data_IF_938323024179
#
_entry.id   IF_938323024179
#
_cell.length_a   1.000
_cell.length_b   1.000
_cell.length_c   1.000
_cell.angle_alpha   90.00
_cell.angle_beta   90.00
_cell.angle_gamma   90.00
#
_symmetry.space_group_name_H-M   'P 1'
#
loop_
_entity.id
_entity.type
_entity.pdbx_description
1 polymer ?
#
# COMPACT_ATOMS: atom_id res chain seq x y z
N UNK A 1 -17.12 -2.12 1.59
CA UNK A 1 -15.90 -1.63 2.39
C UNK A 1 -14.57 -2.91 2.74
N UNK A 2 -15.16 -3.38 3.82
CA UNK A 2 -13.65 -5.03 3.93
C UNK A 2 -13.79 -5.40 3.05
N UNK A 3 -14.63 -5.85 2.27
CA UNK A 3 -14.67 -6.93 0.84
C UNK A 3 -13.30 -5.69 -0.38
N UNK A 4 -13.75 -4.57 -0.34
CA UNK A 4 -12.89 -3.70 -1.15
C UNK A 4 -11.73 -3.80 -0.93
N UNK A 5 -10.76 -4.04 0.52
CA UNK A 5 -9.57 -3.95 1.26
C UNK A 5 -9.70 -5.15 0.57
N UNK A 6 -10.37 -6.36 0.59
CA UNK A 6 -9.45 -7.69 1.17
C UNK A 6 -9.09 -7.79 -0.96
N UNK A 7 -10.24 -7.42 -1.52
CA UNK A 7 -9.80 -7.43 -3.19
C UNK A 7 -8.61 -6.80 -3.53
N UNK A 8 -8.51 -5.32 -3.07
CA UNK A 8 -7.31 -4.78 -2.86
C UNK A 8 -6.16 -5.46 -3.10
N UNK A 9 -6.06 -6.14 -1.14
CA UNK A 9 -4.99 -6.93 -0.78
C UNK A 9 -4.76 -8.19 -1.39
N UNK A 10 -5.65 -8.55 -1.88
CA UNK A 10 -5.49 -10.25 -3.14
C UNK A 10 -4.75 -9.56 -4.39
N UNK A 11 -5.21 -8.64 -4.57
CA UNK A 11 -4.35 -8.58 -6.15
C UNK A 11 -3.53 -7.91 -6.08
N UNK A 12 -2.99 -6.95 -5.27
CA UNK A 12 -1.77 -6.34 -4.93
C UNK A 12 -0.68 -7.32 -4.29
N UNK A 13 -1.10 -8.55 -3.39
CA UNK A 13 0.53 -9.48 -3.13
C UNK A 13 0.25 -10.03 -4.54
N UNK A 14 -0.44 -10.65 -5.47
CA UNK A 14 -0.49 -11.16 -6.27
C UNK A 14 0.87 -9.97 -7.64
N UNK A 15 0.29 -8.78 -7.55
CA UNK A 15 0.67 -7.79 -8.49
C UNK A 15 2.92 -7.67 -7.74
N UNK A 16 2.67 -7.36 -7.20
CA UNK A 16 3.92 -7.54 -6.22
C UNK A 16 4.19 -7.09 -4.58
N UNK A 17 4.30 -8.36 -4.35
CA UNK A 17 4.88 -8.81 -2.57
C UNK A 17 5.42 -7.42 -1.82
N UNK A 18 6.22 -6.50 -2.73
CA UNK A 18 6.66 -5.70 -2.29
C UNK A 18 6.30 -4.29 -1.77
N UNK A 19 5.47 -4.45 -2.75
CA UNK A 19 4.32 -3.50 -2.94
C UNK A 19 3.05 -3.54 -1.71
N UNK A 20 2.85 -5.04 -1.31
CA UNK A 20 1.80 -5.79 -0.47
C UNK A 20 2.35 -4.65 0.99
N UNK A 21 3.81 -5.63 0.98
CA UNK A 21 4.38 -5.36 2.41
C UNK A 21 4.18 -3.96 2.87
N UNK A 22 5.09 -3.38 1.95
CA UNK A 22 5.05 -1.83 2.37
C UNK A 22 3.42 -0.93 2.62
N UNK A 23 2.30 -1.24 1.69
CA UNK A 23 1.06 -0.55 2.04
C UNK A 23 0.79 -1.27 3.49
N UNK A 24 0.77 -2.52 3.51
CA UNK A 24 0.39 -3.22 4.89
C UNK A 24 0.91 -2.56 6.23
N UNK A 25 2.38 -2.39 5.65
CA UNK A 25 2.80 -1.82 7.04
C UNK A 25 2.56 -0.62 7.17
N UNK A 26 2.34 0.22 7.04
CA UNK A 26 2.08 1.64 6.26
C UNK A 26 1.16 2.53 6.71
N UNK A 27 -0.01 1.46 5.92
CA UNK A 27 -1.47 2.06 6.29
C UNK A 27 -2.08 1.49 6.82
N UNK A 28 -2.04 0.01 6.97
CA UNK A 28 -2.68 -0.98 7.61
C UNK A 28 -2.41 -0.89 8.98
N UNK A 29 -0.97 -1.13 9.11
CA UNK A 29 -0.78 -1.40 10.96
C UNK A 29 0.33 -0.45 11.54
N UNK A 30 -0.54 0.73 10.61
CA UNK A 30 0.11 2.32 10.95
C UNK A 30 1.10 2.53 11.57
N UNK A 31 2.26 1.28 10.70
CA UNK A 31 3.42 2.22 11.21
C UNK A 31 4.38 2.96 10.52
N UNK A 32 5.34 4.01 11.24
CA UNK A 32 5.99 5.03 11.00
C UNK A 32 6.51 4.60 9.55
N UNK A 33 7.18 4.96 8.20
CA UNK A 33 7.56 4.91 7.01
C UNK A 33 8.71 4.47 7.46
N UNK A 34 9.93 5.20 8.26
CA UNK A 34 11.30 4.40 8.69
C UNK A 34 10.86 3.49 9.26
N UNK A 35 10.13 2.99 10.35
CA UNK A 35 9.98 1.90 11.08
C UNK A 35 9.37 0.61 10.00
N UNK A 36 9.50 0.99 9.16
CA UNK A 36 8.69 0.01 8.01
C UNK A 36 9.93 -0.18 6.87
N UNK A 37 10.68 0.63 7.20
CA UNK A 37 11.55 0.39 5.63
C UNK A 37 12.77 -0.40 6.65
N UNK A 38 13.05 -0.04 7.47
CA UNK A 38 13.77 -1.24 8.69
C UNK A 38 13.40 -2.36 8.45
N UNK A 39 12.01 -2.12 9.18
CA UNK A 39 11.70 -4.03 8.87
C UNK A 39 11.77 -4.89 7.90
N UNK A 40 11.25 -3.86 6.83
CA UNK A 40 11.55 -4.38 4.84
C UNK A 40 13.35 -4.52 4.27
N UNK A 41 14.15 -4.28 5.15
CA UNK A 41 15.81 -4.32 4.92
C UNK A 41 15.90 -3.11 3.92
N UNK A 42 15.33 -2.08 3.48
CA UNK A 42 15.49 -0.95 2.67
C UNK A 42 15.32 -0.40 3.05
N UNK A 43 16.11 0.95 1.91
CA UNK A 43 16.29 2.31 2.62
C UNK A 43 14.50 3.31 2.60
N UNK A 44 14.63 4.09 3.22
CA UNK A 44 13.78 5.02 3.23
C UNK A 44 12.97 5.49 1.25
N UNK A 45 14.09 6.09 1.19
CA UNK A 45 13.84 6.34 0.15
C UNK A 45 13.25 5.07 -1.23
N UNK A 46 13.42 4.00 -0.79
CA UNK A 46 12.93 2.98 -1.52
C UNK A 46 11.73 2.58 -1.62
N UNK A 47 11.48 2.69 0.11
CA UNK A 47 10.48 2.88 0.62
C UNK A 47 8.71 3.70 -0.33
N UNK A 48 9.29 4.86 -0.26
CA UNK A 48 8.83 5.89 -1.01
C UNK A 48 8.20 5.77 -2.32
N UNK A 49 9.34 5.14 -2.98
CA UNK A 49 9.25 4.46 -4.60
C UNK A 49 7.95 3.49 -4.36
N UNK A 50 8.21 2.38 -3.46
CA UNK A 50 7.45 1.55 -3.66
C UNK A 50 5.94 1.83 -3.11
N UNK A 51 5.51 2.70 -2.20
CA UNK A 51 4.24 3.43 -1.66
C UNK A 51 4.22 4.31 -3.11
N UNK A 52 5.02 4.90 -3.57
CA UNK A 52 3.90 5.58 -4.78
C UNK A 52 3.77 5.13 -5.95
N UNK A 53 4.42 4.26 -6.13
CA UNK A 53 4.01 2.65 -7.31
C UNK A 53 2.60 1.82 -6.82
N UNK A 54 2.97 1.65 -5.79
CA UNK A 54 1.93 0.75 -5.35
C UNK A 54 0.56 1.46 -5.05
N UNK A 55 0.46 3.16 -4.74
CA UNK A 55 -0.73 4.04 -4.61
C UNK A 55 -1.38 3.72 -5.73
N UNK A 56 -0.67 4.49 -6.92
CA UNK A 56 -0.87 4.62 -8.77
C UNK A 56 -1.57 3.60 -8.95
N UNK A 57 -0.84 2.20 -9.06
CA UNK A 57 -1.62 1.21 -9.59
C UNK A 57 -3.20 0.92 -8.61
N UNK A 58 -3.13 0.72 -7.62
CA UNK A 58 -4.44 0.47 -6.90
C UNK A 58 -5.76 1.82 -7.44
N UNK A 59 -4.92 3.18 -7.61
CA UNK A 59 -5.96 3.85 -8.27
C UNK A 59 -6.34 3.93 -9.60
N UNK A 60 -5.39 3.45 -10.52
CA UNK A 60 -5.47 3.43 -11.95
C UNK A 60 -6.75 2.06 -12.00
N UNK A 61 -6.28 0.91 -11.04
CA UNK A 61 -7.23 -0.13 -11.05
C UNK A 61 -8.86 -0.04 -10.38
N UNK A 62 -8.50 1.02 -9.27
CA UNK A 62 -9.73 0.86 -8.55
C UNK A 62 -10.87 2.43 -8.65
N UNK A 63 -9.68 3.20 -8.97
CA UNK A 63 -10.32 4.48 -9.01
C UNK A 63 -10.71 5.00 -7.84
N UNK A 64 -12.21 5.44 -8.50
CA UNK A 64 -13.18 5.88 -7.36
C UNK A 64 -13.11 5.50 -6.05
N UNK A 65 -13.46 4.13 -5.90
CA UNK A 65 -13.64 3.38 -4.69
C UNK A 65 -12.31 3.79 -4.04
N UNK A 66 -11.31 3.94 -4.44
CA UNK A 66 -9.68 3.79 -3.79
C UNK A 66 -9.46 5.26 -3.41
N UNK A 67 -10.19 6.38 -3.96
CA UNK A 67 -10.06 7.53 -3.81
C UNK A 67 -10.94 7.66 -2.10
N UNK A 68 -12.03 7.20 -2.59
CA UNK A 68 -13.13 7.48 -1.16
C UNK A 68 -12.55 7.00 0.44
N UNK A 69 -12.01 5.37 -0.34
CA UNK A 69 -11.24 5.47 0.90
C UNK A 69 -10.13 5.81 1.35
N UNK A 70 -9.86 6.68 0.58
CA UNK A 70 -8.17 6.99 1.20
C UNK A 70 -9.21 8.62 1.49
N UNK A 71 -10.10 9.01 1.13
CA UNK A 71 -10.78 9.94 2.12
C UNK A 71 -11.22 10.35 3.19
N UNK A 72 -11.55 8.96 3.94
CA UNK A 72 -11.35 8.96 4.96
C UNK A 72 -10.58 9.28 6.10
N UNK A 73 -9.41 9.23 5.73
CA UNK A 73 -8.28 9.26 6.17
C UNK A 73 -8.15 11.10 6.98
#
# INVERSE_FOLDING_TARGET
>A
RLELHEKIFTNLIEKNERWYDAIVLVYYMEMTQAKAAELMGIRLEVLHSLLHRAKKWIKKKYGTEYEEMNRED
#
